data_IF_665538446573
#
_entry.id   IF_665538446573
#
_cell.length_a   1.000
_cell.length_b   1.000
_cell.length_c   1.000
_cell.angle_alpha   90.00
_cell.angle_beta   90.00
_cell.angle_gamma   90.00
#
_symmetry.space_group_name_H-M   'P 1'
#
loop_
_entity.id
_entity.type
_entity.pdbx_description
1 polymer ?
#
# COMPACT_ATOMS: atom_id res chain seq x y z
N UNK A 1 -19.45 7.48 20.34
CA UNK A 1 -17.97 6.93 20.11
C UNK A 1 -17.19 7.82 21.71
N UNK A 2 -17.38 6.79 22.39
CA UNK A 2 -16.77 7.08 23.86
C UNK A 2 -15.27 7.84 23.43
N UNK A 3 -14.85 8.84 24.57
CA UNK A 3 -13.43 9.14 24.07
C UNK A 3 -12.16 8.28 24.55
N UNK A 4 -12.51 7.15 25.19
CA UNK A 4 -12.26 5.91 24.81
C UNK A 4 -11.57 4.80 23.63
N UNK A 5 -12.33 5.11 22.63
CA UNK A 5 -12.48 4.32 21.29
C UNK A 5 -11.50 4.97 20.45
N UNK A 6 -11.03 6.78 20.91
CA UNK A 6 -10.23 7.29 19.73
C UNK A 6 -8.76 6.50 19.55
N UNK A 7 -8.16 6.79 18.35
CA UNK A 7 -7.55 6.49 18.59
C UNK A 7 -5.74 7.02 18.88
N UNK A 8 -4.62 6.66 19.76
CA UNK A 8 -3.75 8.08 20.34
C UNK A 8 -2.95 8.39 19.35
N UNK A 9 -2.78 9.97 20.00
CA UNK A 9 -2.61 10.75 18.91
C UNK A 9 -1.57 10.69 18.16
N UNK A 10 -0.54 11.34 17.28
CA UNK A 10 0.47 11.31 16.24
C UNK A 10 1.55 10.34 16.58
N UNK A 11 2.39 10.48 17.73
CA UNK A 11 3.57 10.11 18.75
C UNK A 11 3.10 8.20 18.39
N UNK A 12 1.96 7.84 18.26
CA UNK A 12 1.48 6.32 18.28
C UNK A 12 2.34 5.14 17.62
N UNK A 13 2.72 6.05 16.23
CA UNK A 13 3.18 4.42 15.52
C UNK A 13 4.72 4.25 15.62
N UNK A 14 5.54 5.10 15.91
CA UNK A 14 6.77 4.75 16.15
C UNK A 14 7.24 3.90 15.02
N UNK A 15 7.34 4.10 13.74
CA UNK A 15 7.67 3.23 12.68
C UNK A 15 8.93 3.91 12.24
N UNK A 16 10.12 3.44 12.50
CA UNK A 16 11.74 3.83 12.03
C UNK A 16 11.41 4.02 10.67
N UNK A 17 12.47 5.41 11.03
CA UNK A 17 11.91 6.45 9.08
C UNK A 17 12.48 5.96 7.98
N UNK A 18 13.39 4.55 8.49
CA UNK A 18 13.96 3.91 6.91
C UNK A 18 12.78 3.17 6.27
N UNK A 19 12.07 2.80 7.40
CA UNK A 19 10.83 2.11 6.70
C UNK A 19 10.02 2.59 5.88
N UNK A 20 9.36 3.74 6.72
CA UNK A 20 8.22 4.84 5.80
C UNK A 20 8.58 5.60 4.93
N UNK A 21 10.16 6.26 5.09
CA UNK A 21 10.60 7.31 4.25
C UNK A 21 11.93 6.32 3.50
N UNK A 22 12.85 6.16 4.34
CA UNK A 22 13.87 5.89 3.12
C UNK A 22 13.99 4.67 2.45
N UNK A 23 13.66 3.75 2.67
CA UNK A 23 13.39 2.49 1.82
C UNK A 23 12.16 3.19 0.62
N UNK A 24 11.35 3.86 0.73
CA UNK A 24 10.47 3.91 -0.38
C UNK A 24 11.20 4.87 -1.52
N UNK A 25 11.96 5.88 -0.78
CA UNK A 25 12.14 6.63 -1.65
C UNK A 25 13.50 6.15 -2.70
N UNK A 26 14.43 5.37 -1.91
CA UNK A 26 15.91 5.00 -2.41
C UNK A 26 15.30 4.09 -3.28
N UNK A 27 14.25 3.10 -2.85
CA UNK A 27 13.75 2.05 -3.80
C UNK A 27 13.54 2.55 -5.06
N UNK A 28 12.63 3.63 -5.10
CA UNK A 28 12.38 4.54 -6.42
C UNK A 28 13.54 5.01 -7.14
N UNK A 29 14.55 6.03 -6.44
CA UNK A 29 15.52 6.39 -6.92
C UNK A 29 16.34 5.29 -7.78
N UNK A 30 16.70 4.15 -7.27
CA UNK A 30 17.01 2.45 -7.19
C UNK A 30 16.48 2.40 -8.56
N UNK A 31 15.41 1.94 -8.99
CA UNK A 31 14.43 1.67 -10.20
C UNK A 31 14.92 2.36 -11.25
N UNK A 32 14.63 3.79 -11.23
CA UNK A 32 15.07 5.14 -12.54
C UNK A 32 16.15 4.82 -12.54
N UNK A 33 17.42 4.88 -11.38
CA UNK A 33 18.78 4.72 -11.83
C UNK A 33 19.37 3.48 -12.84
N UNK A 34 18.32 2.19 -12.50
CA UNK A 34 18.84 1.23 -13.59
C UNK A 34 18.02 1.12 -14.70
N UNK A 35 16.68 1.94 -14.58
CA UNK A 35 15.91 2.18 -15.82
C UNK A 35 16.82 3.12 -16.86
N UNK A 36 17.59 3.84 -16.77
CA UNK A 36 18.25 5.11 -16.95
C UNK A 36 19.83 4.35 -17.18
N UNK A 37 20.34 3.19 -16.56
CA UNK A 37 21.38 2.90 -16.71
C UNK A 37 21.71 1.57 -17.94
N UNK A 38 20.52 0.99 -18.08
CA UNK A 38 20.45 -0.36 -19.24
C UNK A 38 18.97 -0.60 -19.81
N UNK A 39 18.35 -0.22 -20.27
CA UNK A 39 17.18 -0.83 -21.06
C UNK A 39 16.99 -2.49 -21.38
N UNK A 40 17.88 -2.87 -21.53
CA UNK A 40 18.02 -4.32 -21.36
C UNK A 40 18.06 -5.10 -20.18
N UNK A 41 18.98 -4.72 -19.51
CA UNK A 41 18.61 -4.93 -18.09
C UNK A 41 17.48 -4.88 -17.31
N UNK A 42 17.03 -3.99 -17.33
CA UNK A 42 15.64 -3.19 -17.17
C UNK A 42 14.58 -4.18 -17.68
N UNK A 43 14.54 -4.81 -18.65
CA UNK A 43 13.49 -5.55 -19.09
C UNK A 43 13.61 -6.91 -18.99
N UNK A 44 14.80 -7.50 -18.58
CA UNK A 44 15.15 -8.86 -18.74
C UNK A 44 15.31 -9.41 -17.14
N UNK A 45 15.43 -8.24 -15.59
CA UNK A 45 15.71 -8.51 -14.31
C UNK A 45 14.59 -7.80 -14.01
N UNK A 46 13.77 -6.90 -14.07
CA UNK A 46 13.58 -5.55 -13.37
C UNK A 46 11.78 -5.74 -13.54
N UNK A 47 11.40 -5.61 -15.09
CA UNK A 47 9.92 -5.95 -15.47
C UNK A 47 9.96 -6.89 -16.34
N UNK A 48 10.68 -8.02 -16.20
CA UNK A 48 9.94 -9.17 -17.19
C UNK A 48 9.18 -10.32 -15.94
N UNK A 49 7.96 -11.13 -17.04
CA UNK A 49 7.42 -11.68 -15.67
C UNK A 49 7.72 -12.23 -14.15
N UNK A 50 8.90 -12.60 -14.18
CA UNK A 50 9.93 -13.12 -13.12
C UNK A 50 11.03 -11.73 -12.70
N UNK A 51 10.72 -10.79 -12.88
CA UNK A 51 11.23 -9.45 -12.64
C UNK A 51 11.36 -9.32 -11.06
N UNK A 52 12.30 -8.15 -10.94
CA UNK A 52 12.66 -8.26 -9.39
C UNK A 52 10.95 -6.64 -8.87
N UNK A 53 10.56 -6.54 -9.82
CA UNK A 53 9.25 -5.61 -9.27
C UNK A 53 8.08 -6.16 -8.91
N UNK A 54 7.96 -7.07 -9.61
CA UNK A 54 6.21 -8.26 -9.77
C UNK A 54 7.00 -9.23 -8.26
N UNK A 55 8.09 -9.73 -7.95
CA UNK A 55 8.15 -10.14 -7.01
C UNK A 55 7.98 -9.24 -5.94
N UNK A 56 8.58 -8.03 -5.83
CA UNK A 56 8.39 -7.07 -4.91
C UNK A 56 7.10 -6.81 -4.46
N UNK A 57 6.27 -6.63 -5.35
CA UNK A 57 5.13 -6.76 -4.84
C UNK A 57 4.17 -7.77 -4.23
N UNK A 58 4.22 -8.54 -4.60
CA UNK A 58 3.77 -10.33 -4.13
C UNK A 58 4.78 -10.05 -2.57
N UNK A 59 6.15 -10.05 -2.18
CA UNK A 59 6.51 -10.19 -1.10
C UNK A 59 6.03 -9.05 -0.13
N UNK A 60 5.48 -7.70 -0.88
CA UNK A 60 5.11 -6.68 0.22
C UNK A 60 3.52 -7.35 0.48
N UNK A 61 2.69 -7.55 -0.75
CA UNK A 61 1.60 -7.37 0.05
C UNK A 61 1.49 -8.17 1.05
N UNK A 62 2.74 -10.08 1.12
CA UNK A 62 2.41 -10.93 1.83
C UNK A 62 2.43 -10.61 2.68
N UNK A 63 3.64 -9.59 3.38
CA UNK A 63 3.95 -8.84 4.45
C UNK A 63 2.60 -8.36 4.96
N UNK A 64 1.93 -7.68 4.27
CA UNK A 64 0.94 -6.28 4.69
C UNK A 64 -0.32 -7.67 4.90
N UNK A 65 -0.26 -8.98 4.28
CA UNK A 65 -1.73 -9.90 4.30
C UNK A 65 -1.26 -10.44 5.87
N UNK A 66 -0.17 -10.61 6.63
CA UNK A 66 0.64 -11.15 8.01
C UNK A 66 -0.56 -9.90 9.12
N UNK A 67 -0.18 -8.58 8.47
CA UNK A 67 -0.66 -7.95 9.45
C UNK A 67 -2.06 -7.58 8.85
N UNK A 68 -2.26 -7.85 8.38
CA UNK A 68 -3.98 -7.96 8.27
C UNK A 68 -4.39 -9.34 8.79
N UNK A 69 -4.24 -10.18 9.07
CA UNK A 69 -4.76 -11.50 9.74
C UNK A 69 -4.48 -11.46 10.93
N UNK A 70 -3.17 -10.78 11.52
CA UNK A 70 -2.95 -10.21 12.92
C UNK A 70 -3.88 -9.47 13.31
N UNK A 71 -4.70 -8.67 12.87
CA UNK A 71 -5.41 -7.60 13.07
C UNK A 71 -6.90 -8.45 12.99
N UNK A 72 -6.92 -9.32 12.71
CA UNK A 72 -8.30 -9.99 11.91
C UNK A 72 -8.25 -11.07 12.86
N UNK A 73 -7.44 -11.70 13.66
CA UNK A 73 -7.11 -12.81 14.59
C UNK A 73 -7.31 -12.04 16.13
N UNK A 74 -7.13 -10.80 16.53
CA UNK A 74 -7.14 -10.51 17.23
C UNK A 74 -8.17 -9.68 17.83
N UNK A 75 -9.79 -10.08 18.09
CA UNK A 75 -10.01 -9.65 17.96
C UNK A 75 -10.67 -8.69 19.61
N UNK A 76 -9.91 -8.66 20.39
CA UNK A 76 -9.88 -8.06 21.50
C UNK A 76 -8.89 -6.67 21.59
N UNK A 77 -8.68 -6.41 20.11
CA UNK A 77 -7.80 -5.36 20.52
C UNK A 77 -8.05 -4.38 19.16
N UNK A 78 -10.11 -5.23 18.77
CA UNK A 78 -10.74 -3.90 18.32
C UNK A 78 -11.45 -2.88 19.12
N UNK A 79 -11.47 -1.27 18.61
CA UNK A 79 -12.00 -0.77 19.04
C UNK A 79 -13.72 -0.87 18.58
N UNK A 80 -14.07 -1.85 18.00
CA UNK A 80 -15.51 -1.99 17.49
C UNK A 80 -15.70 -3.49 16.84
N UNK A 81 -16.99 -4.05 16.38
CA UNK A 81 -17.31 -5.51 15.89
C UNK A 81 -16.69 -4.61 13.90
N UNK A 82 -16.79 -3.31 13.78
CA UNK A 82 -16.74 -2.94 12.40
C UNK A 82 -15.30 -3.20 11.82
N UNK A 83 -14.13 -3.13 13.03
CA UNK A 83 -12.95 -2.83 12.82
C UNK A 83 -12.65 -4.61 11.89
N UNK A 84 -13.59 -5.35 12.93
CA UNK A 84 -13.24 -7.10 11.81
C UNK A 84 -13.71 -6.82 10.58
N UNK A 85 -14.45 -6.41 10.34
CA UNK A 85 -15.11 -6.26 8.89
C UNK A 85 -14.01 -5.41 7.99
N UNK A 86 -13.65 -4.40 8.30
CA UNK A 86 -12.93 -3.58 7.90
C UNK A 86 -11.55 -4.53 7.68
N UNK A 87 -11.10 -5.28 8.35
CA UNK A 87 -9.39 -5.87 8.62
C UNK A 87 -10.12 -7.13 7.63
N UNK A 88 -11.26 -7.73 7.61
CA UNK A 88 -11.37 -8.87 6.45
C UNK A 88 -11.67 -8.49 4.97
N UNK A 89 -12.02 -7.06 4.64
CA UNK A 89 -12.49 -6.37 3.27
C UNK A 89 -11.04 -6.40 2.74
N UNK A 90 -9.82 -5.88 3.77
CA UNK A 90 -8.63 -5.71 3.44
C UNK A 90 -7.54 -6.85 2.94
N UNK A 91 -7.54 -7.89 3.88
CA UNK A 91 -7.51 -8.90 3.84
C UNK A 91 -7.73 -9.71 2.29
N UNK A 92 -9.21 -9.76 2.39
CA UNK A 92 -9.55 -10.21 1.05
C UNK A 92 -8.92 -9.84 0.03
N UNK A 93 -8.80 -8.32 -0.08
CA UNK A 93 -8.50 -7.63 -0.68
C UNK A 93 -6.24 -7.81 -1.45
N UNK A 94 -5.50 -8.21 -0.15
CA UNK A 94 -4.34 -8.41 0.09
C UNK A 94 -4.44 -10.02 -0.94
N UNK A 95 -5.30 -10.65 -0.83
CA UNK A 95 -5.18 -11.94 -0.67
C UNK A 95 -5.48 -12.22 -2.64
N UNK A 96 -6.89 -11.35 -2.86
CA UNK A 96 -6.76 -10.95 -4.32
C UNK A 96 -5.60 -10.42 -5.25
N UNK A 97 -5.08 -9.56 -5.02
CA UNK A 97 -4.22 -9.02 -5.23
C UNK A 97 -2.67 -9.92 -5.69
N UNK A 98 -2.29 -10.30 -4.32
CA UNK A 98 -1.67 -11.15 -4.17
C UNK A 98 -1.40 -12.68 -5.40
N UNK A 99 -2.61 -13.00 -5.26
CA UNK A 99 -3.40 -14.08 -6.50
C UNK A 99 -3.15 -13.59 -7.79
N UNK A 100 -3.74 -12.00 -8.23
CA UNK A 100 -3.33 -11.37 -9.63
C UNK A 100 -1.84 -11.17 -10.00
N UNK A 101 -1.59 -10.56 -8.90
CA UNK A 101 0.55 -11.01 -9.42
C UNK A 101 0.81 -11.80 -9.55
N UNK A 102 0.43 -12.87 -8.98
CA UNK A 102 1.49 -14.27 -9.04
C UNK A 102 0.75 -14.81 -10.22
N UNK A 103 -0.40 -14.53 -11.10
CA UNK A 103 -0.90 -15.73 -11.29
C UNK A 103 -1.82 -16.38 -10.76
N UNK A 104 -2.08 -16.63 -9.63
CA UNK A 104 -2.79 -17.31 -8.83
C UNK A 104 -1.47 -18.69 -8.40
N UNK A 105 -0.05 -18.26 -8.27
CA UNK A 105 0.63 -19.36 -7.80
C UNK A 105 1.01 -20.05 -9.25
N UNK A 106 0.52 -19.84 -10.27
CA UNK A 106 0.54 -20.49 -11.72
C UNK A 106 2.02 -20.56 -11.67
N UNK A 107 2.79 -19.15 -11.50
CA UNK A 107 4.39 -19.20 -11.73
C UNK A 107 5.45 -19.78 -10.90
N UNK A 108 4.68 -19.83 -9.36
CA UNK A 108 5.45 -20.94 -8.08
C UNK A 108 5.10 -22.49 -9.04
N UNK A 109 4.19 -22.88 -9.13
CA UNK A 109 3.74 -23.92 -9.09
C UNK A 109 3.54 -24.87 -10.51
N UNK A 110 3.92 -24.14 -11.88
CA UNK A 110 3.55 -24.14 -12.97
C UNK A 110 2.63 -25.25 -13.73
N UNK A 111 1.32 -25.11 -12.54
CA UNK A 111 0.01 -25.85 -13.21
C UNK A 111 -0.20 -25.04 -14.29
N UNK A 112 -1.07 -25.56 -15.25
CA UNK A 112 -1.27 -25.37 -16.60
C UNK A 112 -3.05 -24.50 -16.24
N UNK A 113 -3.31 -23.91 -17.39
CA UNK A 113 -4.10 -22.60 -17.74
C UNK A 113 -4.90 -23.45 -18.45
N UNK A 114 -6.45 -23.48 -17.86
CA UNK A 114 -7.66 -24.27 -18.14
C UNK A 114 -8.24 -24.04 -19.79
N UNK A 115 -8.57 -24.89 -20.73
CA UNK A 115 -9.01 -25.04 -21.59
C UNK A 115 -10.10 -23.42 -21.79
N UNK A 116 -11.06 -23.09 -21.00
CA UNK A 116 -12.43 -22.87 -20.86
C UNK A 116 -11.32 -21.21 -20.66
N UNK A 117 -9.96 -20.99 -19.93
CA UNK A 117 -9.69 -19.71 -19.83
C UNK A 117 -8.95 -19.56 -20.40
N UNK A 118 -7.88 -20.17 -21.60
CA UNK A 118 -7.11 -20.11 -22.54
C UNK A 118 -8.13 -19.36 -23.79
N UNK A 119 -9.30 -19.48 -23.49
CA UNK A 119 -10.52 -18.97 -24.41
C UNK A 119 -10.32 -17.15 -23.85
N UNK A 120 -10.50 -16.94 -23.10
CA UNK A 120 -10.59 -15.64 -23.00
C UNK A 120 -9.11 -15.12 -22.37
N UNK A 121 -8.28 -15.61 -22.03
CA UNK A 121 -6.87 -15.19 -21.60
C UNK A 121 -5.38 -15.76 -22.61
N UNK A 122 -5.05 -15.20 -24.10
CA UNK A 122 -4.42 -15.90 -25.17
C UNK A 122 -2.67 -15.87 -24.32
N UNK A 123 -2.56 -15.19 -23.18
CA UNK A 123 -1.05 -14.99 -22.22
C UNK A 123 -0.96 -16.47 -21.75
N UNK A 124 -1.86 -17.19 -21.32
CA UNK A 124 -1.43 -18.36 -20.90
C UNK A 124 -1.26 -18.21 -19.37
N UNK A 125 -2.39 -17.16 -19.17
CA UNK A 125 -2.34 -17.10 -17.38
C UNK A 125 -3.86 -17.41 -16.82
N UNK A 126 -3.50 -17.71 -15.23
CA UNK A 126 -4.93 -17.91 -14.14
C UNK A 126 -5.14 -16.07 -13.79
N UNK A 127 -4.40 -14.88 -14.07
CA UNK A 127 -5.04 -14.20 -13.61
C UNK A 127 -6.20 -13.31 -14.09
N UNK A 128 -7.15 -12.21 -13.69
CA UNK A 128 -8.35 -11.86 -14.20
C UNK A 128 -7.75 -10.38 -14.97
N UNK A 129 -7.03 -10.08 -14.12
CA UNK A 129 -6.24 -8.70 -14.66
C UNK A 129 -5.84 -8.83 -16.65
N UNK A 130 -5.62 -9.71 -17.01
CA UNK A 130 -5.35 -10.37 -18.21
C UNK A 130 -6.45 -10.94 -19.31
N UNK A 131 -7.68 -11.02 -18.75
CA UNK A 131 -8.95 -11.44 -19.18
C UNK A 131 -9.73 -10.15 -20.05
N UNK A 132 -9.73 -9.69 -19.02
CA UNK A 132 -10.38 -7.56 -19.08
C UNK A 132 -9.76 -6.52 -18.90
N UNK A 133 -9.60 -5.26 -19.19
CA UNK A 133 -9.12 -4.11 -18.92
C UNK A 133 -10.09 -3.71 -17.55
N UNK A 134 -11.10 -4.25 -17.55
CA UNK A 134 -11.97 -3.70 -16.67
C UNK A 134 -11.45 -4.73 -15.38
N UNK A 135 -10.48 -5.86 -15.00
CA UNK A 135 -10.28 -6.51 -13.90
C UNK A 135 -8.92 -6.18 -13.79
N UNK A 136 -8.05 -5.89 -14.57
CA UNK A 136 -6.88 -4.72 -14.77
C UNK A 136 -7.26 -3.04 -14.06
N UNK A 137 -8.08 -2.43 -14.79
CA UNK A 137 -8.07 -1.11 -14.05
C UNK A 137 -8.41 -0.39 -12.76
N UNK A 138 -10.00 -1.09 -12.97
CA UNK A 138 -10.72 -0.95 -11.98
C UNK A 138 -10.40 -0.73 -10.76
N UNK A 139 -9.66 -2.19 -10.25
CA UNK A 139 -9.44 -2.38 -8.75
C UNK A 139 -8.34 -1.32 -8.98
N UNK A 140 -7.28 -1.01 -9.64
CA UNK A 140 -5.85 -0.49 -9.65
C UNK A 140 -6.65 0.97 -9.30
N UNK A 141 -7.86 1.63 -10.09
CA UNK A 141 -7.99 3.03 -9.97
C UNK A 141 -8.87 3.19 -8.53
N UNK A 142 -9.64 2.08 -8.07
CA UNK A 142 -9.71 2.48 -6.61
C UNK A 142 -8.79 2.85 -5.77
N UNK A 143 -7.88 1.88 -5.73
CA UNK A 143 -6.85 1.84 -4.48
C UNK A 143 -6.22 2.91 -4.98
N UNK A 144 -5.78 3.71 -5.58
CA UNK A 144 -5.48 4.91 -6.45
C UNK A 144 -5.64 5.91 -5.43
N UNK A 145 -7.12 6.13 -6.47
CA UNK A 145 -7.93 7.30 -5.63
C UNK A 145 -8.09 7.28 -4.01
N UNK A 146 -8.52 5.98 -3.74
CA UNK A 146 -8.24 5.80 -1.47
C UNK A 146 -6.86 6.33 -1.32
N UNK A 147 -5.65 6.14 -1.87
CA UNK A 147 -4.07 6.32 -1.45
C UNK A 147 -4.14 8.01 -1.40
N UNK A 148 -4.91 8.30 -2.57
CA UNK A 148 -4.79 10.12 -2.82
C UNK A 148 -5.45 10.64 -1.47
N UNK A 149 -6.69 10.35 -1.58
CA UNK A 149 -7.94 11.15 -1.06
C UNK A 149 -7.24 10.88 0.90
N UNK A 150 -7.04 9.56 1.33
CA UNK A 150 -6.71 9.25 2.43
C UNK A 150 -5.30 9.67 2.95
N UNK A 151 -4.06 9.59 2.24
CA UNK A 151 -3.00 9.30 2.68
C UNK A 151 -2.12 10.59 2.12
N UNK A 152 -2.88 11.52 0.76
CA UNK A 152 -2.31 12.87 0.31
C UNK A 152 -3.28 14.12 0.53
N UNK A 153 -4.24 14.05 -0.02
CA UNK A 153 -5.64 15.18 0.77
C UNK A 153 -5.54 15.37 1.83
N UNK A 154 -6.28 14.50 2.64
CA UNK A 154 -6.34 14.66 4.24
C UNK A 154 -5.29 14.93 5.03
N UNK A 155 -4.20 14.48 4.85
CA UNK A 155 -3.19 15.80 5.79
C UNK A 155 -2.96 16.75 5.04
N UNK A 156 -2.89 17.35 3.61
CA UNK A 156 -2.64 18.91 3.30
C UNK A 156 -4.08 18.89 3.88
N UNK A 157 -4.83 18.82 3.41
CA UNK A 157 -6.32 19.87 4.07
C UNK A 157 -6.31 19.59 5.74
N UNK A 158 -5.40 19.07 6.15
CA UNK A 158 -5.72 19.65 7.90
C UNK A 158 -4.45 20.42 7.69
N UNK A 159 -3.24 20.03 7.43
CA UNK A 159 -2.39 21.30 7.61
C UNK A 159 -2.83 22.50 7.10
N UNK A 160 -3.46 22.96 5.56
CA UNK A 160 -3.58 23.90 5.45
C UNK A 160 -5.00 24.78 6.32
N UNK A 161 -5.78 23.88 7.34
CA UNK A 161 -7.02 24.45 7.51
C UNK A 161 -6.92 24.65 9.53
N UNK A 162 -5.60 23.94 10.46
CA UNK A 162 -5.54 24.12 11.16
C UNK A 162 -3.89 24.25 11.01
N UNK A 163 -3.34 25.90 11.91
CA UNK A 163 -2.22 26.10 12.18
C UNK A 163 -1.34 25.44 12.63
N UNK A 164 -1.18 23.54 12.24
CA UNK A 164 -0.04 22.55 12.99
C UNK A 164 -1.18 21.56 12.51
N UNK A 165 -0.17 20.42 12.25
CA UNK A 165 -0.54 19.32 11.10
C UNK A 165 -1.35 18.28 13.02
N UNK A 166 -1.83 18.73 13.75
CA UNK A 166 -2.32 18.18 15.23
C UNK A 166 -3.86 17.61 14.57
N UNK A 167 -4.85 18.59 13.17
CA UNK A 167 -5.78 17.97 12.91
C UNK A 167 -6.23 17.00 12.20
N UNK A 168 -5.20 16.09 11.81
CA UNK A 168 -5.53 14.68 10.77
C UNK A 168 -5.86 13.54 11.88
N UNK A 169 -6.91 14.03 12.01
CA UNK A 169 -8.43 13.25 13.11
C UNK A 169 -8.15 11.85 13.76
N UNK A 170 -8.95 11.85 14.31
CA UNK A 170 -8.95 10.62 15.14
C UNK A 170 -9.98 9.16 14.97
N UNK A 171 -9.48 8.84 13.94
CA UNK A 171 -10.29 7.83 12.96
C UNK A 171 -8.91 6.82 12.86
N UNK A 172 -9.88 5.65 13.01
CA UNK A 172 -8.83 4.38 12.85
C UNK A 172 -8.36 3.86 11.25
N UNK A 173 -9.70 4.05 10.44
CA UNK A 173 -9.72 3.64 9.49
C UNK A 173 -8.81 4.25 8.43
N UNK A 174 -8.53 6.26 8.70
CA UNK A 174 -7.45 6.56 7.90
C UNK A 174 -6.39 6.16 7.80
N UNK A 175 -5.32 6.66 7.30
CA UNK A 175 -4.23 6.20 6.76
C UNK A 175 -3.08 7.45 7.57
N UNK A 176 -2.23 7.65 8.55
CA UNK A 176 -1.25 8.32 9.31
C UNK A 176 -0.70 8.98 8.38
N UNK A 177 0.37 9.86 9.01
CA UNK A 177 1.48 10.61 8.41
C UNK A 177 2.76 9.93 7.84
N UNK A 178 3.09 8.29 8.18
CA UNK A 178 4.03 7.46 8.07
C UNK A 178 3.68 7.07 6.60
N UNK A 179 2.22 7.02 5.91
CA UNK A 179 2.01 7.11 4.62
C UNK A 179 2.31 7.74 3.38
N UNK A 180 2.40 9.07 4.02
CA UNK A 180 2.05 10.38 3.16
C UNK A 180 3.55 10.39 2.05
N UNK A 181 4.65 9.86 2.53
CA UNK A 181 5.65 9.91 1.16
C UNK A 181 5.35 9.24 0.56
N UNK A 182 4.77 7.35 0.73
CA UNK A 182 4.44 6.58 -0.52
C UNK A 182 2.91 6.82 -1.28
N UNK A 183 2.68 7.53 -0.33
CA UNK A 183 1.27 7.66 -1.54
C UNK A 183 1.65 9.36 -2.01
N UNK A 184 2.78 9.92 -2.05
CA UNK A 184 3.20 11.11 -2.68
C UNK A 184 4.23 10.85 -4.24
N UNK A 185 4.88 9.25 -3.44
CA UNK A 185 5.42 8.48 -4.78
C UNK A 185 4.50 7.61 -5.52
N UNK A 186 3.89 7.26 -5.25
CA UNK A 186 2.26 6.47 -6.14
C UNK A 186 2.09 8.00 -7.29
N UNK A 187 1.63 9.34 -6.83
CA UNK A 187 1.65 9.87 -7.58
C UNK A 187 2.60 10.82 -8.61
N UNK A 188 3.95 10.52 -8.37
CA UNK A 188 5.20 10.85 -9.01
C UNK A 188 5.72 9.65 -9.73
N UNK A 189 5.28 8.65 -9.46
CA UNK A 189 6.14 7.71 -10.22
C UNK A 189 5.00 7.19 -11.70
N UNK A 190 3.73 7.94 -12.11
CA UNK A 190 3.35 8.05 -13.40
C UNK A 190 3.67 9.81 -14.02
N UNK A 191 4.22 10.62 -13.33
CA UNK A 191 4.71 12.23 -13.57
C UNK A 191 5.07 12.00 -14.84
N UNK A 192 6.06 10.83 -15.42
CA UNK A 192 6.85 10.98 -16.44
C UNK A 192 5.51 10.48 -18.32
N UNK A 193 4.68 9.38 -17.64
CA UNK A 193 3.76 9.35 -18.62
C UNK A 193 2.67 10.52 -18.73
N UNK A 194 2.36 11.63 -17.86
CA UNK A 194 1.68 12.32 -17.85
C UNK A 194 2.14 13.24 -18.59
N UNK A 195 3.29 13.63 -18.41
CA UNK A 195 4.80 14.45 -19.60
C UNK A 195 4.77 14.45 -20.84
N UNK A 196 4.11 13.06 -20.78
CA UNK A 196 4.61 12.31 -22.79
C UNK A 196 3.14 12.38 -23.62
N UNK A 197 2.43 11.93 -22.59
CA UNK A 197 0.89 12.45 -22.85
C UNK A 197 0.44 13.77 -23.41
N UNK A 198 0.69 14.68 -22.06
CA UNK A 198 0.69 16.00 -22.72
C UNK A 198 2.07 16.80 -24.24
N UNK A 199 2.47 16.19 -24.28
CA UNK A 199 3.24 16.09 -25.64
C UNK A 199 4.50 17.55 -24.95
N UNK A 200 4.73 17.62 -23.70
CA UNK A 200 5.22 18.31 -23.17
C UNK A 200 7.36 18.50 -23.38
N UNK A 201 7.40 16.80 -22.74
CA UNK A 201 8.74 16.18 -22.84
C UNK A 201 8.68 14.76 -22.73
N UNK A 202 9.48 14.27 -22.73
CA UNK A 202 9.67 12.61 -22.90
C UNK A 202 10.94 12.37 -21.53
N UNK A 203 10.51 12.19 -20.57
CA UNK A 203 11.09 12.32 -19.23
C UNK A 203 11.59 10.77 -19.08
N UNK A 204 10.91 9.78 -19.22
CA UNK A 204 10.78 8.67 -18.59
C UNK A 204 12.13 7.98 -19.45
N UNK A 205 12.34 7.04 -18.85
CA UNK A 205 13.58 5.70 -19.43
C UNK A 205 12.64 5.07 -20.53
N UNK A 206 13.39 4.97 -21.69
CA UNK A 206 12.76 4.04 -22.87
C UNK A 206 12.15 3.03 -22.21
N UNK A 207 11.09 2.72 -22.44
CA UNK A 207 10.21 1.07 -21.94
C UNK A 207 9.81 0.69 -20.68
N UNK A 208 9.93 1.78 -19.73
CA UNK A 208 9.69 1.33 -18.65
C UNK A 208 8.14 1.69 -18.30
N UNK A 209 7.61 0.38 -17.78
CA UNK A 209 6.33 0.33 -17.59
C UNK A 209 6.12 1.13 -16.29
N UNK A 210 5.98 2.24 -16.27
CA UNK A 210 5.73 3.23 -14.95
C UNK A 210 4.48 2.54 -14.26
N UNK A 211 3.54 2.39 -14.85
CA UNK A 211 2.37 1.55 -14.17
C UNK A 211 2.71 0.45 -13.18
N UNK A 212 3.58 0.17 -13.09
CA UNK A 212 4.84 -1.25 -12.06
C UNK A 212 4.97 -0.70 -11.42
N UNK A 213 5.60 0.47 -11.27
CA UNK A 213 6.08 1.04 -10.32
C UNK A 213 5.17 1.38 -9.34
N UNK A 214 3.86 2.02 -9.82
CA UNK A 214 3.42 3.05 -8.96
C UNK A 214 2.37 1.62 -8.51
N UNK A 215 2.00 0.26 -9.30
CA UNK A 215 1.59 -0.54 -8.32
C UNK A 215 2.21 -1.31 -7.02
N UNK A 216 3.65 -0.87 -7.08
CA UNK A 216 4.52 -1.63 -6.04
C UNK A 216 4.20 -0.52 -5.19
N UNK A 217 4.11 0.79 -5.10
CA UNK A 217 4.08 1.97 -4.14
C UNK A 217 2.47 1.72 -3.75
N UNK A 218 1.88 1.22 -4.43
CA UNK A 218 0.21 1.25 -3.85
C UNK A 218 0.45 0.33 -2.77
N UNK A 219 1.14 -1.12 -3.50
CA UNK A 219 1.21 -1.99 -2.20
C UNK A 219 2.05 -1.85 -1.13
N UNK A 220 3.32 -1.39 -0.83
CA UNK A 220 3.74 -0.69 -0.74
C UNK A 220 3.03 0.59 0.85
N UNK A 221 2.05 1.30 0.46
CA UNK A 221 1.06 1.84 0.72
C UNK A 221 0.34 1.18 1.84
N UNK A 222 -0.40 0.17 1.25
CA UNK A 222 -1.13 -1.10 1.96
C UNK A 222 -0.29 -1.69 3.18
N UNK A 223 0.62 -2.15 2.77
CA UNK A 223 1.85 -2.26 4.08
C UNK A 223 1.94 -1.73 5.41
N UNK A 224 2.40 -0.23 4.85
CA UNK A 224 2.38 0.82 5.69
C UNK A 224 0.97 1.13 6.79
N UNK A 225 0.01 1.10 6.32
CA UNK A 225 -1.16 1.47 6.24
C UNK A 225 -1.68 0.24 7.61
N UNK A 226 -1.07 -0.91 7.21
CA UNK A 226 -1.51 -2.04 8.15
C UNK A 226 -0.68 -2.39 9.32
N UNK A 227 0.78 -1.99 9.15
CA UNK A 227 1.69 -1.84 9.84
C UNK A 227 1.22 -0.64 11.01
N UNK A 228 0.90 0.45 10.41
CA UNK A 228 0.66 1.65 11.27
C UNK A 228 -0.57 1.41 11.95
N UNK A 229 -1.64 0.40 11.16
CA UNK A 229 -2.96 0.03 12.15
C UNK A 229 -2.64 -0.74 13.17
N UNK A 230 -2.05 -1.91 12.73
CA UNK A 230 -1.95 -2.90 13.71
C UNK A 230 -0.87 -2.47 15.06
N UNK A 231 0.07 -1.46 15.18
CA UNK A 231 0.25 -0.86 16.06
C UNK A 231 -0.20 -0.14 16.87
N UNK A 232 -1.30 1.01 15.83
CA UNK A 232 -2.00 1.59 16.61
C UNK A 232 -3.35 0.60 17.82
N UNK A 233 -3.33 -0.33 17.09
CA UNK A 233 -4.62 -0.85 17.80
C UNK A 233 -3.80 -2.08 18.86
N UNK A 234 -2.95 -2.28 18.70
CA UNK A 234 -2.07 -3.03 19.98
C UNK A 234 -1.77 -2.05 21.19
N UNK A 235 -1.45 -0.64 21.11
CA UNK A 235 -1.25 0.07 22.18
C UNK A 235 -2.48 0.37 22.46
N UNK A 236 -3.40 0.52 22.01
CA UNK A 236 -4.67 1.13 22.61
C UNK A 236 -5.41 0.12 23.86
N UNK A 237 -5.09 -1.45 23.02
CA UNK A 237 -5.65 -2.42 23.93
C UNK A 237 -4.69 -2.93 25.00
N UNK A 238 -3.63 -2.33 24.99
CA UNK A 238 -2.67 -2.52 26.09
C UNK A 238 -3.09 -2.15 27.29
N UNK A 239 -2.63 -2.93 28.57
CA UNK A 239 -3.10 -2.72 29.62
C UNK A 239 -2.42 -1.35 30.81
N UNK A 240 -1.12 -0.83 29.55
CA UNK A 240 -0.86 -0.04 30.05
C UNK A 240 -1.36 1.64 29.97
N UNK A 241 -2.21 1.76 28.54
CA UNK A 241 -2.67 2.75 27.97
C UNK A 241 -4.25 2.92 29.08
N UNK A 242 -4.59 2.02 29.83
CA UNK A 242 -5.87 1.53 31.11
C UNK A 242 -5.62 3.01 32.62
N UNK A 243 -3.80 3.59 32.57
CA UNK A 243 -3.84 3.44 33.89
C UNK A 243 -4.12 5.16 33.60
N UNK A 244 -5.28 5.69 34.59
CA UNK A 244 -5.35 7.45 34.58
C UNK A 244 -4.12 8.29 34.78
N UNK A 245 -3.65 8.93 34.61
CA UNK A 245 -2.88 9.89 34.73
C UNK A 245 -3.28 10.43 36.36
N UNK A 246 -3.49 9.57 37.19
CA UNK A 246 -3.60 9.83 38.49
C UNK A 246 -2.38 9.27 39.35
N UNK A 247 -0.82 10.10 39.59
CA UNK A 247 -0.79 10.82 40.49
C UNK A 247 -0.17 11.47 40.23
N UNK A 248 -0.23 13.07 40.30
CA UNK A 248 0.66 14.37 40.87
C UNK A 248 0.69 14.46 42.20
N UNK A 249 1.93 13.62 43.20
CA UNK A 249 1.70 14.14 44.00
C UNK A 249 2.06 15.99 44.29
N UNK A 250 0.72 16.01 45.28
CA UNK A 250 0.55 17.27 45.91
C UNK A 250 1.76 17.19 46.90
N UNK A 251 3.11 18.52 46.92
CA UNK A 251 3.87 18.24 47.67
C UNK A 251 4.44 19.62 47.42
#
# INVERSE_FOLDING_TARGET
MDPADRPPRHSADQISKWIWLGFPVLFLAALYAAAFYDASFWHAYLESEWGLVENAQVLVLAIALVYGVRILTRSEIWPGRWMGWWATLIVAACVYAIGEESSWGQHYFGWRTPDWLLVANDQGEINLHNISSWFDQKPRILLEFSIIAGGTLRPLWFWLRSHGAAAASNSWIWPTLVTLPTSLLVIVSRVPDRFYDWGIFDIGPDGMRHSEVQEFFMFYFIFLYLLSLHRRLTRAGSPAAAKPLTDSPAA
#
